data_IF_755534243728
#
_entry.id   IF_755534243728
#
_cell.length_a   1.000
_cell.length_b   1.000
_cell.length_c   1.000
_cell.angle_alpha   90.00
_cell.angle_beta   90.00
_cell.angle_gamma   90.00
#
_symmetry.space_group_name_H-M   'P 1'
#
loop_
_entity.id
_entity.type
_entity.pdbx_description
1 polymer ?
#
# COMPACT_ATOMS: atom_id res chain seq x y z
N UNK A 1 11.49 -21.78 -13.79
CA UNK A 1 10.46 -21.53 -12.39
C UNK A 1 10.35 -20.50 -11.63
N UNK A 2 10.14 -19.30 -12.27
CA UNK A 2 9.62 -17.99 -11.99
C UNK A 2 8.42 -17.73 -12.14
N UNK A 3 7.40 -18.43 -12.87
CA UNK A 3 6.05 -18.67 -12.95
C UNK A 3 5.14 -18.68 -11.92
N UNK A 4 5.83 -19.47 -10.72
CA UNK A 4 5.24 -19.73 -9.42
C UNK A 4 5.56 -17.98 -8.34
N UNK A 5 5.90 -17.41 -9.32
CA UNK A 5 6.31 -16.20 -8.12
C UNK A 5 5.15 -15.51 -7.89
N UNK A 6 4.40 -15.39 -6.90
CA UNK A 6 2.94 -14.48 -6.93
C UNK A 6 3.31 -12.83 -7.05
N UNK A 7 2.71 -12.37 -8.32
CA UNK A 7 2.80 -11.20 -8.46
C UNK A 7 2.27 -9.85 -7.64
N UNK A 8 1.00 -10.62 -7.75
CA UNK A 8 -0.11 -10.03 -6.68
C UNK A 8 0.04 -9.10 -5.47
N UNK A 9 1.40 -9.14 -4.93
CA UNK A 9 1.69 -8.29 -3.55
C UNK A 9 2.07 -7.22 -4.39
N UNK A 10 2.57 -7.08 -5.62
CA UNK A 10 4.17 -5.66 -5.87
C UNK A 10 2.47 -4.65 -6.26
N UNK A 11 1.39 -5.78 -7.24
CA UNK A 11 0.54 -4.97 -7.81
C UNK A 11 -0.21 -4.54 -6.90
N UNK A 12 -0.57 -4.85 -5.96
CA UNK A 12 -1.68 -4.26 -4.44
C UNK A 12 -0.30 -3.26 -3.91
N UNK A 13 0.62 -3.06 -3.63
CA UNK A 13 1.57 -2.05 -3.89
C UNK A 13 1.25 -0.46 -3.91
N UNK A 14 1.06 -0.91 -5.91
CA UNK A 14 0.98 0.46 -6.50
C UNK A 14 -0.38 1.05 -6.35
N UNK A 15 -1.32 0.31 -6.47
CA UNK A 15 -2.64 0.19 -5.78
C UNK A 15 -2.97 1.06 -4.70
N UNK A 16 -1.94 0.48 -3.53
CA UNK A 16 -2.34 1.02 -2.13
C UNK A 16 -1.54 2.69 -2.56
N UNK A 17 -0.25 2.58 -3.02
CA UNK A 17 0.65 3.64 -3.17
C UNK A 17 0.02 5.15 -3.89
N UNK A 18 -1.23 4.69 -4.86
CA UNK A 18 -2.23 5.67 -5.03
C UNK A 18 -3.15 6.19 -4.49
N UNK A 19 -3.36 5.25 -3.61
CA UNK A 19 -4.61 5.50 -2.78
C UNK A 19 -3.92 6.77 -1.38
N UNK A 20 -3.20 6.27 -0.66
CA UNK A 20 -2.04 6.76 0.53
C UNK A 20 -3.07 8.40 0.71
N UNK A 21 -2.53 9.55 -0.38
CA UNK A 21 -2.87 10.59 -0.58
C UNK A 21 -4.59 11.03 -0.51
N UNK A 22 -5.06 10.30 -1.17
CA UNK A 22 -6.32 10.37 -1.11
C UNK A 22 -7.10 10.25 0.13
N UNK A 23 -6.71 9.12 1.14
CA UNK A 23 -7.09 8.92 2.43
C UNK A 23 -6.93 9.32 3.27
N UNK A 24 -5.24 10.21 2.93
CA UNK A 24 -4.96 11.37 4.25
C UNK A 24 -5.96 12.60 3.70
N UNK A 25 -5.63 13.02 2.96
CA UNK A 25 -6.59 13.75 2.33
C UNK A 25 -8.03 14.10 3.02
N UNK A 26 -8.81 12.90 2.81
CA UNK A 26 -10.21 12.78 3.79
C UNK A 26 -10.50 12.91 4.93
N UNK A 27 -9.01 12.38 5.86
CA UNK A 27 -9.39 12.05 6.80
C UNK A 27 -8.71 13.12 7.76
N UNK A 28 -7.49 13.31 7.21
CA UNK A 28 -6.68 14.06 8.25
C UNK A 28 -6.07 15.83 7.82
N UNK A 29 -6.53 16.09 6.01
CA UNK A 29 -6.07 16.94 5.23
C UNK A 29 -4.72 16.89 5.10
N UNK A 30 -4.48 17.53 3.70
CA UNK A 30 -3.08 17.57 2.96
C UNK A 30 -2.22 18.57 3.66
N UNK A 31 -2.04 19.73 4.56
CA UNK A 31 -1.37 20.15 5.13
C UNK A 31 -0.18 19.32 6.20
N UNK A 32 -1.08 18.00 6.58
CA UNK A 32 -0.28 17.24 7.11
C UNK A 32 0.62 15.83 6.82
N UNK A 33 0.61 15.95 5.52
CA UNK A 33 1.42 15.33 4.96
C UNK A 33 3.12 15.39 4.89
N UNK A 34 3.58 16.37 5.13
CA UNK A 34 4.86 16.27 5.37
C UNK A 34 5.26 15.42 6.84
N UNK A 35 4.48 15.83 7.56
CA UNK A 35 4.38 14.98 9.16
C UNK A 35 4.20 13.76 8.58
N UNK A 36 3.31 13.30 7.98
CA UNK A 36 2.83 11.99 7.85
C UNK A 36 3.84 10.68 7.25
N UNK A 37 4.60 11.27 6.38
CA UNK A 37 5.98 11.09 5.70
C UNK A 37 7.23 10.77 6.27
N UNK A 38 7.47 11.87 7.78
CA UNK A 38 8.24 11.88 8.48
C UNK A 38 8.26 10.56 9.08
N UNK A 39 6.94 10.14 9.62
CA UNK A 39 6.49 8.99 10.46
C UNK A 39 6.31 7.89 10.24
N UNK A 40 6.37 7.78 8.60
CA UNK A 40 6.13 6.68 7.68
C UNK A 40 7.85 6.12 7.09
N UNK A 41 8.76 7.32 7.24
CA UNK A 41 9.96 6.75 7.39
C UNK A 41 10.68 6.59 8.70
N UNK A 42 10.61 7.04 9.40
CA UNK A 42 10.89 6.36 10.86
C UNK A 42 10.39 5.14 10.86
N UNK A 43 8.80 4.46 11.06
CA UNK A 43 8.08 3.75 11.00
C UNK A 43 9.02 2.51 10.02
N UNK A 44 9.48 2.93 9.00
CA UNK A 44 9.71 1.88 7.72
C UNK A 44 11.06 1.34 8.09
N UNK A 45 11.94 2.69 9.08
CA UNK A 45 13.16 2.21 9.58
C UNK A 45 13.22 1.12 10.28
N UNK A 46 12.43 1.54 11.57
CA UNK A 46 12.06 0.16 12.61
C UNK A 46 11.75 -1.09 12.44
N UNK A 47 10.27 -0.84 11.19
CA UNK A 47 10.46 -2.42 10.55
C UNK A 47 11.33 -2.89 9.55
N UNK A 48 12.19 -2.09 9.10
CA UNK A 48 13.26 -3.14 8.39
C UNK A 48 14.12 -3.53 9.56
N UNK A 49 14.41 -3.06 10.52
CA UNK A 49 15.62 -3.80 11.88
C UNK A 49 15.04 -4.93 11.99
N UNK A 50 13.46 -4.78 12.42
CA UNK A 50 12.71 -6.11 12.83
C UNK A 50 12.74 -7.06 11.49
N UNK A 51 12.53 -6.70 10.10
CA UNK A 51 12.75 -7.56 9.22
C UNK A 51 14.15 -8.52 8.92
N UNK A 52 15.31 -7.56 9.35
CA UNK A 52 16.63 -8.25 9.50
C UNK A 52 16.71 -9.37 10.32
N UNK A 53 15.90 -9.18 11.59
CA UNK A 53 15.94 -10.34 12.59
C UNK A 53 15.49 -11.43 12.11
N UNK A 54 14.08 -11.08 11.53
CA UNK A 54 13.42 -12.28 11.04
C UNK A 54 13.57 -13.05 9.64
N UNK A 55 14.33 -12.43 8.50
CA UNK A 55 15.27 -12.77 7.38
C UNK A 55 16.61 -14.03 8.09
N UNK A 56 16.94 -14.05 9.22
CA UNK A 56 17.96 -14.80 9.45
C UNK A 56 17.13 -16.11 10.04
N UNK A 57 15.75 -15.92 10.20
CA UNK A 57 15.25 -16.61 11.28
C UNK A 57 14.30 -17.79 10.22
N UNK A 58 13.43 -16.99 9.12
CA UNK A 58 13.04 -18.01 8.61
C UNK A 58 13.38 -17.99 7.27
N UNK A 59 12.88 -18.88 6.06
CA UNK A 59 13.16 -19.00 4.68
C UNK A 59 12.23 -17.83 4.07
N UNK A 60 13.52 -17.42 2.99
CA UNK A 60 12.82 -16.10 1.84
C UNK A 60 11.48 -16.26 1.85
N UNK A 61 11.25 -17.54 0.81
CA UNK A 61 9.74 -17.76 0.53
C UNK A 61 8.70 -17.58 1.32
N UNK A 62 8.67 -18.62 2.81
CA UNK A 62 7.95 -18.14 3.94
C UNK A 62 7.70 -16.73 3.75
N UNK A 63 8.41 -15.85 4.74
CA UNK A 63 9.05 -14.91 5.23
C UNK A 63 8.21 -13.62 3.84
N UNK A 64 8.15 -13.84 2.82
CA UNK A 64 7.55 -13.04 1.75
C UNK A 64 5.86 -13.38 2.14
N UNK A 65 5.53 -14.99 2.53
CA UNK A 65 3.89 -14.98 2.65
C UNK A 65 3.76 -14.81 3.93
N UNK A 66 4.27 -14.59 4.89
CA UNK A 66 3.99 -14.51 6.14
C UNK A 66 3.76 -12.95 6.43
N UNK A 67 4.76 -12.30 5.64
CA UNK A 67 4.49 -10.55 5.66
C UNK A 67 3.40 -10.35 4.71
N UNK A 68 3.35 -10.55 3.33
CA UNK A 68 1.95 -10.57 2.75
C UNK A 68 1.20 -10.63 3.76
N UNK A 69 0.77 -11.50 4.30
CA UNK A 69 -0.59 -12.32 4.84
C UNK A 69 -0.80 -10.91 6.15
N UNK A 70 0.04 -10.82 6.77
CA UNK A 70 0.12 -9.83 7.71
C UNK A 70 -0.75 -8.53 7.48
N UNK A 71 0.38 -8.13 6.69
CA UNK A 71 -0.03 -6.43 5.76
C UNK A 71 -1.68 -6.87 5.23
N UNK A 72 -2.05 -7.63 4.34
CA UNK A 72 -3.43 -8.01 4.27
C UNK A 72 -3.73 -7.71 5.23
N UNK A 73 -3.81 -8.45 6.54
CA UNK A 73 -5.43 -8.44 7.73
C UNK A 73 -4.87 -7.05 8.03
N UNK A 74 -3.62 -6.08 8.50
CA UNK A 74 -3.79 -4.75 8.72
C UNK A 74 -4.34 -3.85 8.11
N UNK A 75 -4.04 -4.18 6.46
CA UNK A 75 -5.08 -3.13 5.79
C UNK A 75 -6.17 -2.80 5.05
N UNK A 76 -6.40 -4.88 5.67
CA UNK A 76 -8.32 -4.93 5.77
C UNK A 76 -9.02 -4.21 6.79
N UNK A 77 -8.11 -4.69 8.40
CA UNK A 77 -8.78 -3.56 9.16
C UNK A 77 -9.10 -2.42 9.53
N UNK A 78 -7.59 -2.02 8.76
CA UNK A 78 -7.88 -0.30 8.34
C UNK A 78 -8.79 0.16 7.67
N UNK A 79 -8.86 -0.56 6.39
CA UNK A 79 -10.36 -0.38 5.84
C UNK A 79 -11.79 -0.73 6.52
N UNK A 80 -11.97 -1.31 7.17
CA UNK A 80 -13.00 -1.68 7.93
C UNK A 80 -13.30 -0.86 8.70
N UNK A 81 -12.30 -0.34 9.65
CA UNK A 81 -12.48 0.60 10.16
C UNK A 81 -12.56 1.78 9.61
N UNK A 82 -11.85 2.87 8.49
CA UNK A 82 -12.32 3.70 7.69
C UNK A 82 -13.61 3.44 7.36
N UNK A 83 -14.16 2.63 7.39
CA UNK A 83 -16.00 2.51 6.78
C UNK A 83 -16.78 2.55 7.61
N UNK A 84 -16.32 1.65 8.77
CA UNK A 84 -17.10 2.00 10.24
C UNK A 84 -17.25 3.12 10.24
N UNK A 85 -16.52 4.25 10.53
CA UNK A 85 -16.26 5.47 10.76
C UNK A 85 -16.57 6.53 9.80
N UNK A 86 -17.08 6.16 8.74
CA UNK A 86 -17.55 7.09 7.54
C UNK A 86 -19.11 6.76 7.82
N UNK A 87 -19.69 5.81 8.73
CA UNK A 87 -21.42 5.78 8.81
C UNK A 87 -21.92 6.89 9.70
N UNK A 88 -21.15 7.40 10.31
CA UNK A 88 -20.99 9.05 10.89
C UNK A 88 -21.40 10.09 10.52
N UNK A 89 -20.23 9.94 8.99
CA UNK A 89 -20.19 10.98 7.99
C UNK A 89 -20.70 11.42 6.79
N UNK A 90 -21.73 10.98 7.01
CA UNK A 90 -23.02 11.12 5.64
C UNK A 90 -24.00 12.35 5.24
N UNK A 91 -23.89 13.31 6.36
CA UNK A 91 -23.64 14.38 5.99
C UNK A 91 -22.54 15.48 6.57
N UNK A 92 -21.38 15.23 6.37
CA UNK A 92 -20.36 16.56 6.48
C UNK A 92 -19.46 16.05 5.37
N UNK A 93 -19.72 17.35 4.71
CA UNK A 93 -17.77 17.53 3.11
C UNK A 93 -17.29 18.45 4.10
N UNK A 94 -17.59 18.26 5.28
CA UNK A 94 -15.93 19.49 6.38
C UNK A 94 -14.89 18.37 7.19
N UNK A 95 -13.65 18.27 6.81
CA UNK A 95 -12.92 17.73 7.64
C UNK A 95 -12.59 18.34 9.11
N UNK A 96 -14.10 18.97 9.45
CA UNK A 96 -13.72 19.51 10.93
C UNK A 96 -14.46 18.71 11.81
N UNK A 97 -15.10 17.74 11.18
CA UNK A 97 -16.18 16.90 11.99
C UNK A 97 -15.67 15.02 12.36
N UNK A 98 -14.52 15.07 11.47
CA UNK A 98 -13.98 13.64 11.81
C UNK A 98 -13.16 13.11 12.99
N UNK A 99 -14.01 12.22 13.88
CA UNK A 99 -13.93 12.27 15.09
C UNK A 99 -12.27 11.67 15.25
N UNK A 100 -11.79 12.05 16.28
CA UNK A 100 -9.79 11.30 16.50
C UNK A 100 -9.88 9.94 16.63
N UNK A 101 -10.65 9.04 15.91
CA UNK A 101 -10.45 7.57 15.97
C UNK A 101 -10.60 7.28 14.45
N UNK A 102 -10.95 8.16 13.28
CA UNK A 102 -11.20 8.74 12.05
C UNK A 102 -9.55 8.93 11.63
N UNK A 103 -9.11 10.05 12.12
CA UNK A 103 -7.79 11.08 12.18
C UNK A 103 -6.54 10.06 12.22
N UNK A 104 -6.95 8.80 13.31
CA UNK A 104 -5.16 7.82 13.75
C UNK A 104 -5.81 7.11 12.21
N UNK A 105 -6.95 6.11 11.95
CA UNK A 105 -7.17 5.34 11.42
C UNK A 105 -6.35 6.06 9.79
N UNK A 106 -6.47 7.38 9.66
CA UNK A 106 -5.79 7.75 8.44
C UNK A 106 -4.78 8.00 8.36
N UNK A 107 -3.69 8.41 10.00
CA UNK A 107 -2.07 8.73 9.48
C UNK A 107 -2.08 6.99 10.05
N UNK A 108 -2.64 6.13 10.61
CA UNK A 108 -2.42 4.58 10.64
C UNK A 108 -2.28 4.03 9.07
N UNK A 109 -2.92 4.46 8.10
CA UNK A 109 -3.09 4.16 7.00
C UNK A 109 -2.25 4.52 6.22
N UNK A 110 -2.09 5.18 6.03
CA UNK A 110 -0.65 6.16 5.69
C UNK A 110 0.74 5.78 5.83
N UNK A 111 0.81 5.63 6.83
CA UNK A 111 2.31 4.53 7.38
C UNK A 111 2.10 3.09 7.06
N UNK A 112 1.01 2.41 7.14
CA UNK A 112 0.98 0.94 6.95
C UNK A 112 1.26 1.00 5.07
N UNK A 113 0.39 1.89 4.66
CA UNK A 113 1.24 1.46 2.97
C UNK A 113 2.25 1.90 2.68
N UNK A 114 2.99 3.23 3.12
CA UNK A 114 4.25 2.97 2.98
C UNK A 114 5.51 2.72 3.32
N UNK A 115 4.83 1.76 4.90
CA UNK A 115 5.61 0.57 5.05
C UNK A 115 5.72 -0.53 4.19
N UNK A 116 4.87 -1.09 3.50
CA UNK A 116 3.81 -2.57 3.39
C UNK A 116 4.74 -2.42 1.76
N UNK A 117 4.92 -0.92 1.09
CA UNK A 117 5.87 -0.85 -0.13
C UNK A 117 6.96 -0.99 0.13
N UNK A 118 7.75 -0.46 1.24
CA UNK A 118 9.13 -0.92 1.15
C UNK A 118 9.36 -2.48 2.39
N UNK A 119 9.02 -3.32 2.19
CA UNK A 119 9.19 -4.70 3.08
C UNK A 119 8.71 -5.21 1.56
N UNK A 120 7.48 -5.36 0.96
CA UNK A 120 6.74 -5.39 -0.12
C UNK A 120 8.01 -5.91 -1.38
N UNK A 121 8.53 -4.80 -1.72
CA UNK A 121 9.62 -4.96 -2.66
C UNK A 121 10.87 -5.48 -1.99
N UNK A 122 11.29 -5.12 -0.38
CA UNK A 122 12.33 -6.08 -0.43
C UNK A 122 12.35 -7.31 -0.36
N UNK A 123 11.22 -8.04 0.22
CA UNK A 123 10.69 -9.55 0.34
C UNK A 123 11.13 -10.07 -1.12
N UNK A 124 9.94 -9.19 -2.07
CA UNK A 124 10.14 -9.73 -3.21
C UNK A 124 11.62 -10.07 -3.92
N UNK A 125 12.00 -9.30 -4.09
CA UNK A 125 13.39 -9.25 -4.81
C UNK A 125 14.58 -10.28 -3.98
N UNK A 126 14.30 -10.17 -2.73
CA UNK A 126 14.92 -11.44 -1.79
C UNK A 126 14.49 -12.78 -2.53
N UNK A 127 13.30 -12.99 -2.65
CA UNK A 127 12.43 -14.19 -2.91
C UNK A 127 12.61 -14.36 -4.54
N UNK A 128 12.65 -13.45 -5.24
CA UNK A 128 13.16 -13.60 -6.95
C UNK A 128 14.68 -14.23 -6.84
N UNK A 129 15.38 -13.49 -6.24
CA UNK A 129 17.12 -14.03 -6.10
C UNK A 129 17.31 -15.35 -5.61
N UNK A 130 16.21 -15.76 -4.93
CA UNK A 130 16.43 -17.13 -4.28
C UNK A 130 15.57 -18.58 -5.39
N UNK A 131 14.65 -17.71 -6.10
CA UNK A 131 14.01 -18.85 -6.87
C UNK A 131 14.46 -18.95 -8.35
N UNK A 132 15.04 -18.50 -8.97
CA UNK A 132 15.69 -18.79 -10.16
C UNK A 132 16.64 -18.39 -10.74
N UNK A 133 17.27 -18.56 -11.49
CA UNK A 133 18.40 -18.26 -12.19
C UNK A 133 18.23 -16.43 -13.47
N UNK A 134 19.71 -16.30 -13.15
CA UNK A 134 19.73 -14.17 -13.56
C UNK A 134 19.36 -13.87 -14.43
N UNK A 135 19.06 -14.91 -15.60
CA UNK A 135 18.13 -14.67 -16.99
C UNK A 135 16.76 -14.67 -17.08
N UNK A 136 16.37 -16.00 -16.59
CA UNK A 136 14.54 -15.69 -16.65
C UNK A 136 14.12 -14.50 -15.55
N UNK A 137 14.96 -14.50 -14.79
CA UNK A 137 14.29 -12.82 -13.55
C UNK A 137 14.29 -11.50 -14.73
N UNK A 138 15.14 -10.89 -15.39
CA UNK A 138 15.50 -10.38 -16.29
C UNK A 138 14.09 -10.44 -17.18
N UNK A 139 13.99 -11.59 -17.64
CA UNK A 139 12.65 -11.14 -18.69
C UNK A 139 11.11 -10.69 -18.08
N UNK A 140 11.36 -11.74 -16.72
CA UNK A 140 10.03 -11.29 -16.00
C UNK A 140 9.80 -9.72 -15.55
N UNK A 141 10.64 -8.89 -15.07
CA UNK A 141 10.62 -7.69 -14.55
C UNK A 141 9.92 -7.06 -15.80
N UNK A 142 9.83 -7.13 -17.02
CA UNK A 142 8.89 -6.08 -17.40
C UNK A 142 7.65 -6.27 -17.28
N UNK A 143 7.29 -7.46 -17.35
CA UNK A 143 5.76 -7.87 -17.06
C UNK A 143 5.17 -7.18 -15.62
N UNK A 144 6.01 -7.61 -14.45
CA UNK A 144 6.03 -7.20 -12.94
C UNK A 144 5.80 -5.96 -12.95
N UNK A 145 6.23 -5.12 -13.99
CA UNK A 145 6.23 -3.57 -13.92
C UNK A 145 5.21 -3.28 -14.82
N UNK A 146 4.93 -3.84 -15.97
CA UNK A 146 3.73 -3.69 -16.60
C UNK A 146 2.21 -3.86 -16.27
N UNK A 147 2.08 -4.73 -15.26
CA UNK A 147 1.32 -4.96 -13.82
C UNK A 147 0.86 -3.66 -13.10
N UNK A 148 1.95 -3.41 -12.81
CA UNK A 148 2.00 -2.02 -11.79
C UNK A 148 1.51 -0.38 -12.67
N UNK A 149 1.48 -0.87 -13.83
CA UNK A 149 0.97 0.50 -14.74
C UNK A 149 -0.11 0.58 -14.83
N UNK A 150 -0.98 -0.31 -14.76
CA UNK A 150 -2.30 -1.22 -15.01
C UNK A 150 -2.75 -0.56 -13.91
N UNK A 151 -2.62 -0.76 -12.19
CA UNK A 151 -3.45 0.01 -11.54
C UNK A 151 -3.22 1.82 -11.28
N UNK A 152 -2.32 2.26 -12.42
CA UNK A 152 -2.13 3.68 -12.30
C UNK A 152 -2.82 4.13 -13.28
N UNK A 153 -3.17 3.41 -14.56
CA UNK A 153 -3.94 3.50 -15.90
C UNK A 153 -5.62 3.66 -15.41
N UNK A 154 -5.75 2.87 -14.51
CA UNK A 154 -7.46 2.61 -14.00
C UNK A 154 -7.40 3.51 -13.37
N UNK A 155 -6.60 4.08 -12.07
CA UNK A 155 -7.00 5.12 -11.05
C UNK A 155 -7.45 6.69 -12.19
N UNK A 156 -6.72 6.99 -13.08
CA UNK A 156 -7.01 7.93 -13.89
C UNK A 156 -7.92 8.18 -14.71
N UNK A 157 -8.37 6.92 -15.60
CA UNK A 157 -9.82 6.84 -16.36
C UNK A 157 -10.80 6.82 -15.09
N UNK A 158 -10.51 6.25 -14.10
CA UNK A 158 -11.89 6.53 -13.06
C UNK A 158 -11.97 8.02 -12.80
N UNK A 159 -10.72 8.46 -12.43
CA UNK A 159 -11.21 10.16 -12.33
C UNK A 159 -11.36 11.00 -13.45
N UNK A 160 -10.80 10.69 -14.20
CA UNK A 160 -11.16 11.10 -15.59
C UNK A 160 -12.92 11.03 -15.96
N UNK A 161 -13.49 9.99 -16.19
CA UNK A 161 -15.03 9.76 -16.12
C UNK A 161 -15.92 10.37 -15.07
N UNK A 162 -15.30 10.51 -14.16
CA UNK A 162 -15.87 11.18 -12.71
C UNK A 162 -16.15 12.61 -13.02
N UNK A 163 -14.90 13.23 -13.34
CA UNK A 163 -14.92 14.65 -13.85
C UNK A 163 -15.81 15.26 -15.12
N UNK A 164 -15.64 14.05 -15.84
CA UNK A 164 -16.46 14.16 -17.56
C UNK A 164 -18.12 14.57 -16.87
N UNK A 165 -18.41 13.13 -16.19
CA UNK A 165 -20.01 12.96 -15.72
C UNK A 165 -20.44 14.33 -15.01
N UNK A 166 -19.61 15.05 -14.56
CA UNK A 166 -19.66 16.29 -13.43
C UNK A 166 -19.66 17.48 -14.03
N UNK A 167 -19.08 17.30 -15.27
CA UNK A 167 -19.20 18.49 -15.98
C UNK A 167 -20.72 18.26 -17.15
N UNK A 168 -21.46 17.52 -17.49
CA UNK A 168 -22.42 16.99 -18.38
C UNK A 168 -23.48 17.20 -17.62
N UNK A 169 -23.89 16.85 -15.93
CA UNK A 169 -24.51 16.86 -15.45
C UNK A 169 -24.92 18.42 -14.66
#
# INVERSE_FOLDING_TARGET
QISAVPHAPIGGFWLLDSLKDAVLERTVGLERQPAAKLLSVATTLLLVIQYNRLVDAVAKPALFYILGAAYAVVLFALGAALRGLDGDAATSTSNLKLGPGARAAGWASYVAIESYGSLSVATFWAFVNSAGDLEEAKASYGLIIAGAQVSFALRCIHTYLLNLLNSLL
#
